data_IF_834398596543
#
_entry.id   IF_834398596543
#
_cell.length_a   1.000
_cell.length_b   1.000
_cell.length_c   1.000
_cell.angle_alpha   90.00
_cell.angle_beta   90.00
_cell.angle_gamma   90.00
#
_symmetry.space_group_name_H-M   'P 1'
#
loop_
_entity.id
_entity.type
_entity.pdbx_description
1 polymer ?
#
# COMPACT_ATOMS: atom_id res chain seq x y z
N UNK A 1 2.74 7.14 -17.14
CA UNK A 1 1.41 7.47 -17.08
C UNK A 1 0.86 6.16 -16.02
N UNK A 2 0.47 6.13 -14.90
CA UNK A 2 0.33 5.08 -14.05
C UNK A 2 -1.71 4.43 -14.54
N UNK A 3 -1.38 3.40 -14.67
CA UNK A 3 -2.81 2.71 -15.01
C UNK A 3 -3.42 1.70 -13.81
N UNK A 4 -4.21 1.70 -13.42
CA UNK A 4 -4.97 0.47 -12.54
C UNK A 4 -6.06 0.20 -12.78
N UNK A 5 -6.33 -1.58 -13.19
CA UNK A 5 -8.16 -2.10 -13.89
C UNK A 5 -8.97 -1.65 -12.40
N UNK A 6 -9.71 -1.19 -12.96
CA UNK A 6 -10.86 -0.55 -11.99
C UNK A 6 -11.64 -1.30 -11.24
N UNK A 7 -11.34 -2.70 -11.58
CA UNK A 7 -11.99 -4.24 -10.79
C UNK A 7 -10.64 -4.81 -10.98
N UNK A 8 -9.85 -5.40 -10.16
CA UNK A 8 -8.54 -6.20 -9.94
C UNK A 8 -9.57 -8.13 -9.91
N UNK A 9 -10.35 -7.71 -9.24
CA UNK A 9 -11.60 -9.31 -9.20
C UNK A 9 -12.93 -8.95 -9.61
N UNK A 10 -13.44 -10.61 -10.05
CA UNK A 10 -14.68 -10.72 -9.98
C UNK A 10 -15.12 -12.33 -9.91
N UNK A 11 -16.01 -13.03 -10.27
CA UNK A 11 -16.44 -14.30 -9.54
C UNK A 11 -15.13 -15.35 -10.59
N UNK A 12 -15.33 -16.07 -9.34
CA UNK A 12 -13.66 -17.05 -10.21
C UNK A 12 -12.68 -16.08 -10.65
N UNK A 13 -12.13 -15.11 -10.66
CA UNK A 13 -11.17 -14.43 -11.24
C UNK A 13 -10.55 -13.09 -10.22
N UNK A 14 -8.88 -12.93 -10.52
CA UNK A 14 -8.35 -12.45 -10.02
C UNK A 14 -7.25 -11.80 -10.44
N UNK A 15 -6.71 -10.84 -10.92
CA UNK A 15 -5.36 -9.93 -11.81
C UNK A 15 -4.57 -9.83 -10.37
N UNK A 16 -3.61 -10.22 -10.83
CA UNK A 16 -2.38 -9.99 -9.52
C UNK A 16 -0.97 -9.26 -10.73
N UNK A 17 0.17 -8.82 -10.04
CA UNK A 17 1.02 -7.91 -10.35
C UNK A 17 0.98 -6.99 -12.30
N UNK A 18 1.43 -6.78 -13.11
CA UNK A 18 1.11 -5.53 -14.00
C UNK A 18 -0.32 -5.89 -14.46
N UNK A 19 -1.04 -7.01 -14.15
CA UNK A 19 -2.23 -7.13 -14.72
C UNK A 19 -3.42 -6.54 -14.14
N UNK A 20 -3.02 -6.12 -12.97
CA UNK A 20 -3.52 -5.55 -11.85
C UNK A 20 -3.27 -3.83 -12.02
N UNK A 21 -2.21 -3.49 -11.81
CA UNK A 21 -1.31 -2.10 -11.91
C UNK A 21 -0.21 -1.95 -12.37
N UNK A 22 0.14 -1.03 -13.28
CA UNK A 22 1.10 -0.96 -13.78
C UNK A 22 1.96 0.28 -13.19
N UNK A 23 2.31 0.01 -12.40
CA UNK A 23 3.91 1.29 -11.60
C UNK A 23 4.58 1.36 -12.78
N UNK A 24 5.18 2.72 -12.09
CA UNK A 24 5.67 3.12 -13.07
C UNK A 24 7.05 2.60 -12.88
N UNK A 25 7.93 2.49 -13.73
CA UNK A 25 9.06 1.71 -13.81
C UNK A 25 10.63 2.62 -13.13
N UNK A 26 10.27 2.92 -11.96
CA UNK A 26 11.63 2.97 -11.20
C UNK A 26 12.12 1.56 -10.89
N UNK A 27 13.49 1.31 -11.79
CA UNK A 27 13.52 0.01 -11.93
C UNK A 27 13.53 -1.77 -10.85
N UNK A 28 12.99 -2.20 -10.99
CA UNK A 28 13.44 -3.52 -10.15
C UNK A 28 11.91 -3.59 -9.39
N UNK A 29 10.96 -2.36 -8.87
CA UNK A 29 10.10 -2.77 -8.06
C UNK A 29 8.57 -3.92 -8.16
N UNK A 30 8.70 -4.04 -9.24
CA UNK A 30 7.45 -4.56 -10.05
C UNK A 30 7.29 -6.00 -9.79
N UNK A 31 8.41 -6.93 -9.76
CA UNK A 31 8.26 -8.01 -9.11
C UNK A 31 8.16 -8.57 -7.59
N UNK A 32 8.57 -7.72 -7.02
CA UNK A 32 8.46 -7.31 -5.40
C UNK A 32 6.39 -7.17 -5.26
N UNK A 33 6.46 -5.99 -6.02
CA UNK A 33 4.81 -5.95 -5.69
C UNK A 33 3.58 -7.03 -6.34
N UNK A 34 4.36 -7.71 -7.23
CA UNK A 34 3.49 -8.97 -8.31
C UNK A 34 3.69 -10.11 -7.23
N UNK A 35 4.93 -10.00 -6.36
CA UNK A 35 4.83 -11.22 -5.35
C UNK A 35 4.21 -11.27 -4.16
N UNK A 36 3.95 -9.78 -3.64
CA UNK A 36 2.93 -9.74 -2.52
C UNK A 36 1.78 -9.65 -3.00
N UNK A 37 1.19 -9.08 -4.24
CA UNK A 37 0.26 -9.36 -4.69
C UNK A 37 -0.52 -11.15 -4.52
N UNK A 38 0.71 -11.87 -5.03
CA UNK A 38 -0.08 -13.56 -5.12
C UNK A 38 -0.28 -13.68 -3.86
N UNK A 39 1.00 -13.56 -2.77
CA UNK A 39 0.82 -14.59 -1.43
C UNK A 39 -0.31 -13.46 -1.12
N UNK A 40 -0.62 -12.17 -0.92
CA UNK A 40 -2.25 -11.90 -0.39
C UNK A 40 -3.19 -12.68 -0.96
N UNK A 41 -3.26 -13.16 -2.33
CA UNK A 41 -4.14 -13.96 -3.11
C UNK A 41 -4.10 -15.64 -2.38
N UNK A 42 -3.13 -16.11 -2.17
CA UNK A 42 -2.72 -17.39 -1.77
C UNK A 42 -3.55 -17.60 -0.39
N UNK A 43 -2.76 -16.68 0.91
CA UNK A 43 -3.47 -16.59 1.87
C UNK A 43 -4.97 -15.99 1.90
N UNK A 44 -5.56 -15.35 1.08
CA UNK A 44 -7.33 -14.82 0.94
C UNK A 44 -7.81 -16.43 0.74
N UNK A 45 -7.23 -17.21 -0.03
CA UNK A 45 -7.76 -18.50 -0.81
C UNK A 45 -7.86 -19.55 0.32
N UNK A 46 -6.44 -19.37 1.28
CA UNK A 46 -6.11 -20.70 2.31
C UNK A 46 -7.19 -20.34 3.54
N UNK A 47 -7.37 -18.75 3.56
CA UNK A 47 -8.22 -18.58 4.46
C UNK A 47 -9.83 -18.83 4.44
N UNK A 48 -10.52 -18.84 2.78
CA UNK A 48 -11.30 -19.31 2.57
C UNK A 48 -11.43 -20.52 2.61
N UNK A 49 -10.44 -21.67 2.20
CA UNK A 49 -10.62 -23.15 2.09
C UNK A 49 -10.83 -23.39 3.17
N UNK A 50 -10.31 -23.28 4.40
CA UNK A 50 -10.07 -23.34 5.85
C UNK A 50 -11.08 -23.21 6.14
N UNK A 51 -12.19 -22.26 5.87
CA UNK A 51 -13.58 -21.59 6.52
C UNK A 51 -14.67 -22.46 5.76
N UNK A 52 -14.41 -23.46 4.87
CA UNK A 52 -15.26 -23.88 4.01
C UNK A 52 -15.78 -23.16 3.25
N UNK A 53 -15.15 -21.98 2.68
CA UNK A 53 -16.14 -21.36 1.63
C UNK A 53 -15.18 -21.49 0.57
N UNK A 54 -16.58 -21.50 -0.36
CA UNK A 54 -15.89 -21.31 -1.89
C UNK A 54 -14.60 -20.45 -2.48
N UNK A 55 -13.44 -19.96 -2.84
CA UNK A 55 -12.55 -19.53 -3.27
C UNK A 55 -13.51 -18.37 -4.36
N UNK A 56 -13.87 -18.51 -5.24
CA UNK A 56 -13.87 -17.81 -6.18
C UNK A 56 -15.11 -17.42 -6.12
N UNK A 57 -15.94 -16.96 -5.12
CA UNK A 57 -16.90 -16.06 -4.19
C UNK A 57 -16.34 -14.46 -4.55
N UNK A 58 -16.89 -13.88 -5.28
CA UNK A 58 -16.68 -12.33 -5.11
C UNK A 58 -16.24 -11.72 -3.70
N UNK A 59 -17.44 -12.26 -3.04
CA UNK A 59 -17.11 -11.63 -1.79
C UNK A 59 -15.74 -12.17 -1.08
N UNK A 60 -15.32 -13.21 -1.50
CA UNK A 60 -14.18 -13.81 -0.92
C UNK A 60 -13.21 -13.11 -1.51
N UNK A 61 -12.88 -12.92 -3.00
CA UNK A 61 -11.73 -12.15 -3.34
C UNK A 61 -11.81 -10.94 -3.47
N UNK A 62 -12.94 -10.07 -3.05
CA UNK A 62 -12.35 -8.59 -2.52
C UNK A 62 -12.15 -8.47 -1.67
N UNK A 63 -11.71 -9.22 -0.56
CA UNK A 63 -10.67 -8.96 0.52
C UNK A 63 -9.28 -9.05 0.11
N UNK A 64 -9.24 -10.22 -0.93
CA UNK A 64 -7.91 -9.70 -2.01
C UNK A 64 -7.87 -7.81 -2.02
N UNK A 65 -9.01 -7.74 -3.28
CA UNK A 65 -8.53 -6.43 -3.82
C UNK A 65 -8.52 -5.11 -2.45
N UNK A 66 -9.33 -5.40 -1.66
CA UNK A 66 -9.54 -4.76 -0.52
C UNK A 66 -8.04 -4.58 -0.34
N UNK A 67 -7.11 -5.33 0.29
CA UNK A 67 -5.81 -5.46 0.87
C UNK A 67 -4.73 -5.22 0.24
N UNK A 68 -4.89 -5.22 -1.25
CA UNK A 68 -3.86 -4.44 -1.97
C UNK A 68 -4.38 -3.00 -2.72
N UNK A 69 -5.37 -2.99 -2.57
CA UNK A 69 -5.82 -1.23 -2.62
C UNK A 69 -5.84 -0.68 -1.53
N UNK A 70 -5.82 -0.78 -0.62
CA UNK A 70 -5.57 -0.80 0.79
C UNK A 70 -4.48 0.00 1.08
N UNK A 71 -3.37 -1.24 1.16
CA UNK A 71 -1.59 -0.62 1.24
C UNK A 71 -1.32 -0.23 0.18
N UNK A 72 -1.67 0.09 -1.28
CA UNK A 72 -1.13 0.92 -2.30
C UNK A 72 -1.85 2.38 -2.10
N UNK A 73 -2.87 2.43 -1.71
CA UNK A 73 -3.30 3.77 -1.63
C UNK A 73 -2.56 4.31 -0.39
N UNK A 74 -2.34 3.75 0.56
CA UNK A 74 -1.38 4.21 1.60
C UNK A 74 0.13 4.62 1.36
N UNK A 75 0.34 3.81 0.45
CA UNK A 75 1.95 3.74 -0.01
C UNK A 75 1.89 4.87 -0.64
N UNK A 76 1.24 5.35 -1.69
CA UNK A 76 0.55 6.48 -3.00
C UNK A 76 0.71 7.73 -2.41
N UNK A 77 0.08 7.88 -0.95
CA UNK A 77 -0.45 9.33 -0.24
C UNK A 77 1.06 9.51 0.62
N UNK A 78 1.42 8.74 1.07
CA UNK A 78 2.77 8.51 1.89
C UNK A 78 4.19 9.06 0.87
N UNK A 79 4.13 8.51 -0.41
CA UNK A 79 4.92 9.02 -1.45
C UNK A 79 4.52 10.63 -1.93
N UNK A 80 3.29 10.72 -2.17
CA UNK A 80 3.01 12.02 -2.48
C UNK A 80 3.19 13.02 -1.29
N UNK A 81 3.30 12.58 -0.41
CA UNK A 81 3.30 13.70 0.42
C UNK A 81 4.80 13.85 0.96
N UNK A 82 5.48 13.10 1.21
CA UNK A 82 7.03 13.16 0.84
C UNK A 82 7.64 13.81 -0.19
N UNK A 83 6.64 13.24 -1.43
CA UNK A 83 7.24 14.69 -2.61
C UNK A 83 6.71 16.08 -2.31
N UNK A 84 5.89 16.18 -2.00
CA UNK A 84 5.32 17.42 -1.64
C UNK A 84 5.93 17.90 -0.72
N UNK A 85 6.52 17.46 0.39
CA UNK A 85 7.63 17.94 1.95
C UNK A 85 8.46 18.37 0.87
N UNK A 86 9.64 17.52 0.08
CA UNK A 86 10.86 17.43 -0.07
C UNK A 86 11.37 18.05 -1.59
N UNK A 87 10.27 17.93 -2.13
CA UNK A 87 10.57 18.86 -3.95
C UNK A 87 11.06 20.45 -3.46
N UNK A 88 12.10 20.80 -3.97
CA UNK A 88 12.70 21.90 -4.33
C UNK A 88 12.19 22.61 -4.83
N UNK A 89 11.53 23.48 -5.31
CA UNK A 89 10.87 24.60 -5.94
C UNK A 89 11.48 26.12 -5.65
N UNK A 90 12.01 26.45 -6.83
CA UNK A 90 12.63 27.87 -6.14
C UNK A 90 11.78 29.44 -6.67
N UNK A 91 10.47 29.24 -6.33
CA UNK A 91 9.27 29.93 -5.95
C UNK A 91 9.24 30.87 -4.86
N UNK A 92 8.45 31.85 -4.51
CA UNK A 92 7.67 32.05 -3.88
C UNK A 92 6.27 31.45 -2.63
N UNK A 93 6.36 29.98 -3.53
CA UNK A 93 5.65 28.97 -2.32
C UNK A 93 6.64 28.76 -0.93
N UNK A 94 7.77 29.09 -1.36
CA UNK A 94 8.80 28.58 0.01
C UNK A 94 8.31 29.28 1.35
N UNK A 95 7.66 30.24 1.80
CA UNK A 95 7.78 30.64 2.77
C UNK A 95 6.57 29.62 3.73
N UNK A 96 5.83 29.22 3.33
CA UNK A 96 4.43 28.38 3.87
C UNK A 96 5.30 26.91 4.65
N UNK A 97 5.35 26.17 3.26
CA UNK A 97 6.72 24.71 2.97
C UNK A 97 7.71 24.76 4.01
N UNK A 98 8.52 26.21 4.10
CA UNK A 98 9.81 26.47 4.93
C UNK A 98 9.45 26.34 6.55
N UNK A 99 8.11 27.13 6.50
CA UNK A 99 7.49 27.01 7.83
C UNK A 99 7.35 26.00 8.84
N UNK A 100 6.34 25.65 7.86
CA UNK A 100 6.06 24.29 7.77
C UNK A 100 7.24 22.98 8.24
N UNK A 101 8.52 22.95 7.31
CA UNK A 101 8.97 22.27 7.80
C UNK A 101 9.94 22.44 8.82
N UNK A 102 10.39 23.72 9.20
CA UNK A 102 11.11 23.95 10.51
C UNK A 102 10.15 23.68 11.34
N UNK A 103 8.91 24.41 12.24
CA UNK A 103 8.00 23.41 12.81
C UNK A 103 7.97 22.45 13.08
N UNK A 104 7.76 21.80 11.80
CA UNK A 104 6.89 19.65 11.74
C UNK A 104 8.38 19.09 11.41
N UNK A 105 9.59 19.40 11.64
CA UNK A 105 10.79 18.12 11.39
C UNK A 105 11.04 18.10 13.02
N UNK A 106 11.77 19.50 13.85
CA UNK A 106 11.61 18.62 15.66
C UNK A 106 10.57 18.18 16.27
N UNK A 107 9.34 18.34 15.69
CA UNK A 107 7.88 17.89 16.45
C UNK A 107 8.24 16.44 15.91
N UNK A 108 8.08 15.86 14.47
CA UNK A 108 8.52 15.01 13.79
C UNK A 108 9.11 13.86 14.47
N UNK A 109 10.39 14.64 14.85
CA UNK A 109 12.03 13.84 15.43
C UNK A 109 11.32 12.85 16.81
N UNK A 110 10.57 14.29 17.71
CA UNK A 110 10.42 14.00 19.31
C UNK A 110 9.11 13.07 19.21
N UNK A 111 7.97 12.96 17.84
CA UNK A 111 6.90 11.81 17.70
C UNK A 111 7.76 10.75 16.96
N UNK A 112 9.22 10.39 16.52
CA UNK A 112 9.53 8.99 16.34
C UNK A 112 9.00 7.84 17.16
N UNK A 113 9.22 7.88 18.41
CA UNK A 113 8.75 6.67 19.41
C UNK A 113 7.09 6.30 19.18
N UNK A 114 5.91 7.93 19.43
CA UNK A 114 5.05 7.25 19.17
C UNK A 114 4.42 7.04 17.57
N UNK A 115 5.35 7.05 16.32
CA UNK A 115 4.91 7.30 14.98
C UNK A 115 5.80 5.53 14.81
N UNK A 116 6.52 5.00 15.71
CA UNK A 116 7.23 3.92 15.81
C UNK A 116 6.08 3.14 15.95
N UNK A 117 5.70 3.67 17.28
CA UNK A 117 4.66 2.86 18.21
C UNK A 117 3.42 2.74 17.32
N UNK A 118 2.62 3.28 16.38
CA UNK A 118 1.36 3.76 15.57
C UNK A 118 1.91 3.21 14.70
N UNK A 119 2.70 3.11 13.90
CA UNK A 119 3.24 2.00 12.83
C UNK A 119 2.93 0.52 13.45
N UNK A 120 3.74 0.42 14.83
CA UNK A 120 3.80 -1.01 15.77
C UNK A 120 2.03 -1.28 15.60
N UNK A 121 1.19 -0.63 16.34
CA UNK A 121 -0.30 -0.72 16.26
C UNK A 121 -0.65 -1.14 14.87
N UNK A 122 -0.33 0.00 13.84
CA UNK A 122 -0.83 -0.45 12.70
C UNK A 122 -0.85 -1.25 11.59
N UNK A 123 0.51 -2.07 12.13
CA UNK A 123 1.46 -3.09 11.80
C UNK A 123 1.30 -4.46 12.56
N UNK A 124 0.53 -4.63 14.00
CA UNK A 124 0.23 -5.51 14.46
C UNK A 124 -1.44 -5.85 14.71
N UNK A 125 -2.31 -4.65 13.96
CA UNK A 125 -4.03 -4.84 14.17
C UNK A 125 -4.04 -5.45 12.29
N UNK A 126 -3.11 -4.81 11.51
CA UNK A 126 -3.15 -5.59 10.27
C UNK A 126 -1.76 -6.27 9.80
N UNK A 127 -1.80 -7.35 9.33
CA UNK A 127 -0.89 -8.39 8.69
C UNK A 127 -0.27 -7.66 7.21
N UNK A 128 0.36 -6.50 7.52
CA UNK A 128 0.73 -5.65 6.75
C UNK A 128 2.12 -6.44 5.50
N UNK A 129 1.84 -7.39 5.65
CA UNK A 129 2.62 -8.39 4.52
C UNK A 129 1.86 -10.00 5.03
N UNK A 130 1.40 -10.76 3.87
CA UNK A 130 0.98 -12.01 3.86
C UNK A 130 2.06 -13.25 4.08
N UNK A 131 1.43 -14.04 5.19
CA UNK A 131 2.02 -15.13 6.15
C UNK A 131 3.34 -15.60 4.95
N UNK A 132 3.16 -15.35 3.95
CA UNK A 132 4.22 -15.92 2.72
C UNK A 132 5.53 -14.90 2.61
N UNK A 133 5.17 -13.94 2.98
CA UNK A 133 6.21 -12.94 2.68
C UNK A 133 6.59 -12.19 3.83
N UNK A 134 6.50 -12.61 5.18
CA UNK A 134 6.94 -12.25 6.32
C UNK A 134 8.47 -13.32 6.49
#
# INVERSE_FOLDING_TARGET
>A
TRRHAQHYVKANLALVGDAAHTIHPQAGQGVNLGLLDAAALIETVLNAKQAGKAWGRHSVLRKYERWRRGDNAIVQRSMEAFDWLFKQDNSLKSTVKTTFRKRFLPLANRLTPLKNWLMGQALNGREALPKLAK
#
